data_IF_702607151131
#
_entry.id   IF_702607151131
#
_cell.length_a   1.000
_cell.length_b   1.000
_cell.length_c   1.000
_cell.angle_alpha   90.00
_cell.angle_beta   90.00
_cell.angle_gamma   90.00
#
_symmetry.space_group_name_H-M   'P 1'
#
loop_
_entity.id
_entity.type
_entity.pdbx_description
1 polymer ?
#
# COMPACT_ATOMS: atom_id res chain seq x y z
N UNK A 1 -62.11 -16.16 34.48
CA UNK A 1 -61.51 -15.18 33.38
C UNK A 1 -61.94 -13.94 33.07
N UNK A 2 -61.26 -13.23 33.66
CA UNK A 2 -60.37 -12.15 32.73
C UNK A 2 -58.79 -12.40 32.62
N UNK A 3 -58.01 -12.15 31.68
CA UNK A 3 -56.74 -12.37 31.17
C UNK A 3 -55.93 -10.60 31.45
N UNK A 4 -54.70 -10.73 32.33
CA UNK A 4 -53.97 -9.28 32.25
C UNK A 4 -52.49 -10.20 33.15
N UNK A 5 -51.49 -10.48 32.72
CA UNK A 5 -50.06 -10.71 33.35
C UNK A 5 -49.17 -9.61 32.83
N UNK A 6 -49.61 -9.06 33.90
CA UNK A 6 -48.23 -7.81 33.57
C UNK A 6 -47.03 -8.26 33.96
N UNK A 7 -46.37 -8.12 33.39
CA UNK A 7 -44.46 -8.21 33.60
C UNK A 7 -44.19 -7.24 34.64
N UNK A 8 -43.59 -7.66 35.36
CA UNK A 8 -43.04 -7.43 36.50
C UNK A 8 -42.32 -6.23 36.41
N UNK A 9 -42.01 -4.90 37.13
CA UNK A 9 -41.51 -4.01 37.11
C UNK A 9 -40.08 -3.67 37.24
N UNK A 10 -39.15 -4.73 37.60
CA UNK A 10 -37.85 -5.00 37.48
C UNK A 10 -37.41 -4.94 36.03
N UNK A 11 -38.23 -5.97 35.19
CA UNK A 11 -37.57 -6.15 33.96
C UNK A 11 -37.48 -4.65 32.77
N UNK A 12 -38.72 -4.20 32.96
CA UNK A 12 -38.64 -2.46 32.12
C UNK A 12 -38.02 -1.77 33.05
N UNK A 13 -37.58 -1.51 33.81
CA UNK A 13 -36.65 -1.14 34.39
C UNK A 13 -35.27 -1.27 33.85
N UNK A 14 -35.04 -2.21 33.83
CA UNK A 14 -33.61 -2.82 33.03
C UNK A 14 -33.59 -3.19 31.78
N UNK A 15 -34.79 -2.86 31.24
CA UNK A 15 -34.39 -2.30 29.16
C UNK A 15 -34.18 -0.83 29.11
N UNK A 16 -34.73 -0.11 30.24
CA UNK A 16 -34.77 1.06 30.05
C UNK A 16 -33.37 1.62 30.52
N UNK A 17 -33.08 1.29 31.58
CA UNK A 17 -31.28 1.27 31.60
C UNK A 17 -30.43 0.87 30.20
N UNK A 18 -30.73 -0.22 29.57
CA UNK A 18 -29.68 -1.08 28.33
C UNK A 18 -30.05 0.61 27.44
N UNK A 19 -31.27 0.93 27.43
CA UNK A 19 -31.18 2.07 26.35
C UNK A 19 -31.07 3.11 26.34
N UNK A 20 -30.77 3.68 27.55
CA UNK A 20 -30.39 4.97 28.52
C UNK A 20 -28.67 4.71 28.06
N UNK A 21 -28.31 3.60 28.55
CA UNK A 21 -26.70 3.69 28.11
C UNK A 21 -26.26 3.16 26.83
N UNK A 22 -26.93 3.32 25.83
CA UNK A 22 -26.69 2.82 24.45
C UNK A 22 -25.95 1.62 23.88
N UNK A 23 -26.40 0.53 24.82
CA UNK A 23 -25.64 -0.74 24.44
C UNK A 23 -26.92 -1.72 24.06
N UNK A 24 -26.67 -1.15 22.15
CA UNK A 24 -27.35 -1.76 21.63
C UNK A 24 -26.22 -2.85 21.26
N UNK A 25 -26.76 -4.03 20.94
CA UNK A 25 -25.85 -5.52 20.53
C UNK A 25 -26.21 -4.90 19.38
N UNK A 26 -24.68 -4.98 18.74
CA UNK A 26 -24.66 -5.28 17.05
C UNK A 26 -24.87 -6.28 16.87
N UNK A 27 -26.16 -6.49 16.31
CA UNK A 27 -26.72 -7.70 14.82
C UNK A 27 -25.72 -7.42 14.28
N UNK A 28 -24.52 -8.15 13.72
CA UNK A 28 -23.26 -8.62 13.31
C UNK A 28 -23.94 -8.89 11.82
N UNK A 29 -24.55 -8.47 11.24
CA UNK A 29 -24.94 -8.33 9.88
C UNK A 29 -23.91 -8.37 9.00
N UNK A 30 -24.00 -9.55 8.81
CA UNK A 30 -22.39 -10.32 8.13
C UNK A 30 -22.53 -10.97 6.68
N UNK A 31 -23.41 -9.70 6.01
CA UNK A 31 -23.14 -9.73 4.43
C UNK A 31 -22.61 -8.18 4.16
N UNK A 32 -21.32 -8.02 3.81
CA UNK A 32 -20.62 -7.37 3.29
C UNK A 32 -18.98 -6.94 3.63
N UNK A 33 -18.48 -7.42 2.88
CA UNK A 33 -17.17 -7.56 2.53
C UNK A 33 -16.60 -6.54 2.73
N UNK A 34 -15.62 -6.48 3.66
CA UNK A 34 -14.99 -4.76 3.74
C UNK A 34 -14.63 -4.44 2.74
N UNK A 35 -14.81 -2.82 2.58
CA UNK A 35 -14.53 -2.42 0.97
C UNK A 35 -12.89 -2.42 0.62
N UNK A 36 -12.46 -3.21 -0.33
CA UNK A 36 -11.32 -3.60 -0.62
C UNK A 36 -10.65 -2.72 -1.57
N UNK A 37 -10.16 -1.02 -0.06
CA UNK A 37 -9.53 -0.07 -0.96
C UNK A 37 -8.22 -0.79 -1.41
N UNK A 38 -8.41 -0.68 -2.78
CA UNK A 38 -6.99 -1.00 -3.64
C UNK A 38 -6.38 0.55 -3.30
N UNK A 39 -5.12 0.46 -3.17
CA UNK A 39 -4.09 1.72 -2.60
C UNK A 39 -3.73 1.98 -4.76
N UNK A 40 -4.54 2.03 -5.72
CA UNK A 40 -3.84 2.51 -6.91
C UNK A 40 -2.88 2.99 -6.77
N UNK A 41 -1.75 1.95 -6.87
CA UNK A 41 -0.51 3.09 -7.45
C UNK A 41 -0.44 4.40 -7.84
N UNK A 42 -1.70 4.93 -9.19
CA UNK A 42 -1.60 5.64 -9.18
C UNK A 42 -1.82 7.25 -7.95
N UNK A 43 -2.28 7.20 -7.06
CA UNK A 43 -2.56 7.95 -5.91
C UNK A 43 -0.87 8.31 -5.56
N UNK A 44 0.30 7.35 -5.69
CA UNK A 44 1.28 7.57 -5.43
C UNK A 44 2.24 8.38 -6.36
N UNK A 45 1.88 8.10 -7.22
CA UNK A 45 2.59 8.69 -8.81
C UNK A 45 1.87 10.20 -8.88
N UNK A 46 1.01 10.40 -8.85
CA UNK A 46 -0.08 11.58 -8.51
C UNK A 46 0.57 13.04 -7.45
N UNK A 47 0.75 11.72 -6.32
CA UNK A 47 1.30 12.74 -4.83
C UNK A 47 3.19 13.01 -5.21
N UNK A 48 3.92 12.18 -6.46
CA UNK A 48 5.05 12.39 -6.96
C UNK A 48 4.84 13.39 -7.81
N UNK A 49 4.14 13.53 -8.78
CA UNK A 49 3.90 14.84 -9.66
C UNK A 49 3.43 15.82 -8.99
N UNK A 50 2.13 15.50 -8.59
CA UNK A 50 2.22 17.00 -7.52
C UNK A 50 3.52 17.66 -6.63
N UNK A 51 4.14 16.81 -5.89
CA UNK A 51 5.60 17.15 -5.52
C UNK A 51 6.62 18.12 -5.82
N UNK A 52 6.63 17.45 -7.25
CA UNK A 52 7.21 17.82 -8.11
C UNK A 52 6.89 19.28 -9.17
N UNK A 53 5.95 19.24 -9.04
CA UNK A 53 5.61 20.41 -9.65
C UNK A 53 5.53 21.43 -8.63
N UNK A 54 5.10 21.15 -7.18
CA UNK A 54 5.11 21.94 -6.58
C UNK A 54 6.69 22.47 -6.26
N UNK A 55 7.41 22.01 -5.99
CA UNK A 55 9.12 22.17 -6.15
C UNK A 55 9.70 23.02 -6.76
N UNK A 56 8.86 23.36 -8.13
CA UNK A 56 9.36 24.44 -9.04
C UNK A 56 8.81 25.70 -8.86
N UNK A 57 7.91 25.81 -8.21
CA UNK A 57 6.80 26.86 -7.68
C UNK A 57 8.14 27.48 -6.36
N UNK A 58 8.38 26.61 -5.61
CA UNK A 58 8.96 27.15 -3.98
C UNK A 58 10.64 27.32 -4.46
N UNK A 59 10.75 26.40 -5.26
CA UNK A 59 12.46 26.91 -5.54
C UNK A 59 12.94 27.93 -6.89
N UNK A 60 11.67 28.08 -7.56
CA UNK A 60 12.22 29.07 -8.21
C UNK A 60 12.38 30.56 -7.66
N UNK A 61 13.01 31.05 -6.52
CA UNK A 61 13.46 32.31 -6.58
C UNK A 61 14.27 33.33 -7.98
N UNK A 62 13.81 34.01 -8.95
CA UNK A 62 14.20 34.44 -9.96
C UNK A 62 15.13 35.55 -9.50
N UNK A 63 16.30 34.84 -8.76
CA UNK A 63 17.25 36.26 -8.94
C UNK A 63 17.80 36.20 -10.02
N UNK A 64 18.05 37.64 -10.38
CA UNK A 64 18.46 37.83 -12.28
C UNK A 64 19.69 37.59 -12.23
N UNK A 65 20.19 36.71 -12.57
CA UNK A 65 22.08 36.13 -12.81
C UNK A 65 22.00 36.80 -13.63
N UNK A 66 23.06 38.22 -13.56
CA UNK A 66 24.01 39.17 -13.82
C UNK A 66 25.13 38.30 -14.14
N UNK A 67 25.80 38.86 -15.72
CA UNK A 67 27.11 38.00 -16.05
C UNK A 67 27.85 39.12 -15.04
N UNK A 68 29.24 38.32 -14.82
CA UNK A 68 30.25 39.21 -14.12
C UNK A 68 30.90 40.31 -14.96
N UNK A 69 30.71 40.49 -16.17
CA UNK A 69 31.36 41.07 -16.97
C UNK A 69 29.91 42.06 -16.90
N UNK A 70 28.92 42.33 -16.89
CA UNK A 70 27.51 43.49 -16.52
C UNK A 70 27.87 43.89 -15.22
N UNK A 71 28.41 43.30 -14.18
CA UNK A 71 28.17 43.61 -13.16
C UNK A 71 29.67 44.56 -13.11
N UNK A 72 30.73 44.44 -13.76
CA UNK A 72 31.82 45.63 -14.02
C UNK A 72 31.97 46.53 -14.45
N UNK A 73 30.55 46.37 -15.15
CA UNK A 73 29.77 47.88 -16.13
C UNK A 73 29.33 48.35 -15.10
N UNK A 74 28.52 47.76 -14.18
CA UNK A 74 27.77 48.52 -12.91
C UNK A 74 28.52 49.20 -11.87
N UNK A 75 29.31 48.36 -11.85
CA UNK A 75 30.44 49.05 -10.92
C UNK A 75 31.29 50.71 -11.50
N UNK A 76 31.48 50.52 -12.99
CA UNK A 76 32.25 51.79 -13.46
C UNK A 76 30.87 52.56 -13.68
N UNK A 77 29.84 52.48 -13.17
CA UNK A 77 28.79 53.66 -13.74
C UNK A 77 28.46 54.40 -12.40
N UNK A 78 28.75 53.08 -11.50
CA UNK A 78 28.56 54.06 -10.18
C UNK A 78 26.91 53.43 -9.34
N UNK A 79 26.81 52.36 -10.54
CA UNK A 79 24.84 52.02 -10.40
C UNK A 79 24.59 51.02 -9.28
N UNK A 80 26.14 50.64 -8.63
CA UNK A 80 25.74 50.01 -7.13
C UNK A 80 25.60 50.85 -6.08
N UNK A 81 24.76 50.48 -5.01
CA UNK A 81 24.61 50.66 -3.45
C UNK A 81 25.23 50.36 -2.69
N UNK A 82 25.11 48.83 -2.95
CA UNK A 82 25.42 48.01 -1.08
C UNK A 82 25.84 46.63 -1.77
N UNK A 83 26.80 45.78 -1.51
CA UNK A 83 27.80 44.19 -2.28
C UNK A 83 27.69 43.65 -0.96
N UNK A 84 27.34 42.31 -0.94
CA UNK A 84 27.54 41.37 0.12
C UNK A 84 28.41 40.37 -0.98
N UNK A 85 29.38 40.05 -0.67
CA UNK A 85 30.25 39.10 -0.86
C UNK A 85 30.11 37.69 -0.17
N UNK A 86 29.82 36.81 -0.79
CA UNK A 86 30.00 35.35 -0.50
C UNK A 86 30.80 34.40 -0.87
N UNK A 87 30.46 33.00 -0.38
CA UNK A 87 31.97 32.31 -1.11
C UNK A 87 31.52 31.82 -2.69
N UNK A 88 30.34 31.75 -3.02
CA UNK A 88 30.06 31.48 -4.57
C UNK A 88 29.41 32.29 -5.54
N UNK A 89 28.96 33.55 -4.53
CA UNK A 89 28.06 34.47 -5.70
C UNK A 89 28.14 35.62 -4.88
N UNK A 90 28.41 37.31 -5.44
CA UNK A 90 28.38 38.00 -5.05
C UNK A 90 26.71 38.48 -5.00
N UNK A 91 26.11 39.02 -4.29
CA UNK A 91 24.76 39.53 -3.93
C UNK A 91 24.43 41.22 -3.84
N UNK A 92 23.90 41.83 -4.99
CA UNK A 92 23.87 43.14 -4.94
C UNK A 92 22.64 44.18 -5.11
N UNK A 93 22.34 45.32 -4.74
CA UNK A 93 21.40 46.17 -4.76
C UNK A 93 21.74 47.23 -5.99
N UNK A 94 20.86 47.45 -7.01
CA UNK A 94 21.17 48.46 -8.03
C UNK A 94 20.76 49.83 -7.54
N UNK A 95 21.17 50.99 -7.57
CA UNK A 95 20.49 52.29 -6.99
C UNK A 95 19.16 52.85 -8.50
N UNK A 96 18.19 52.64 -7.93
CA UNK A 96 17.13 52.98 -8.96
C UNK A 96 15.82 52.16 -7.63
N UNK A 97 14.78 52.94 -8.01
CA UNK A 97 13.68 53.20 -7.55
C UNK A 97 12.70 51.90 -8.64
N UNK A 98 12.12 51.01 -8.44
CA UNK A 98 12.63 49.93 -7.16
C UNK A 98 13.83 48.99 -7.25
N UNK A 99 14.38 49.15 -6.26
CA UNK A 99 15.58 48.90 -5.56
C UNK A 99 15.75 47.16 -6.33
N UNK A 100 16.54 47.13 -7.23
CA UNK A 100 16.74 45.84 -8.16
C UNK A 100 17.81 44.97 -7.13
N UNK A 101 17.77 43.65 -6.96
CA UNK A 101 18.38 42.76 -6.36
C UNK A 101 18.92 41.96 -7.79
N UNK A 102 20.38 41.62 -7.58
CA UNK A 102 20.88 40.88 -8.80
C UNK A 102 21.90 40.04 -8.10
N UNK A 103 22.23 38.86 -8.75
CA UNK A 103 23.32 37.93 -7.92
C UNK A 103 24.10 37.77 -9.25
N UNK A 104 25.66 38.00 -9.09
CA UNK A 104 26.35 37.18 -10.03
C UNK A 104 27.15 35.96 -9.11
N UNK A 105 28.18 35.18 -10.19
CA UNK A 105 29.03 34.43 -9.70
C UNK A 105 30.25 34.96 -9.25
N UNK A 106 30.93 33.95 -8.19
CA UNK A 106 32.14 34.78 -7.88
C UNK A 106 33.29 34.35 -9.00
N UNK A 107 33.73 35.28 -9.78
CA UNK A 107 34.83 35.35 -10.21
C UNK A 107 36.35 35.49 -9.35
N UNK A 108 37.05 34.38 -9.17
CA UNK A 108 38.47 34.95 -8.68
C UNK A 108 39.23 36.49 -9.40
N UNK A 109 38.78 37.54 -8.72
CA UNK A 109 39.51 38.50 -9.60
C UNK A 109 40.17 39.28 -8.32
N UNK A 110 41.68 39.34 -8.45
CA UNK A 110 42.32 40.17 -7.52
C UNK A 110 41.93 41.62 -7.28
N UNK A 111 41.59 42.31 -8.20
CA UNK A 111 41.60 43.72 -8.14
C UNK A 111 40.07 44.47 -8.08
N UNK A 112 39.44 43.29 -8.08
CA UNK A 112 38.00 43.52 -7.24
C UNK A 112 37.60 44.51 -6.42
N UNK A 113 38.30 44.24 -5.20
CA UNK A 113 38.59 44.62 -4.27
C UNK A 113 39.37 46.18 -4.35
N UNK A 114 40.31 47.12 -4.96
CA UNK A 114 40.61 47.74 -5.30
C UNK A 114 39.61 48.85 -5.78
N UNK A 115 38.99 48.13 -6.89
CA UNK A 115 37.69 48.90 -7.72
C UNK A 115 36.44 49.67 -6.60
N UNK A 116 36.61 48.70 -5.95
CA UNK A 116 35.12 48.90 -5.18
C UNK A 116 35.65 50.08 -4.25
N UNK A 117 37.12 49.73 -3.47
CA UNK A 117 37.31 51.07 -2.68
C UNK A 117 37.68 52.67 -3.58
N UNK A 118 38.07 52.31 -4.76
CA UNK A 118 37.84 53.23 -5.80
C UNK A 118 36.93 54.19 -5.54
N UNK A 119 35.91 53.39 -5.85
CA UNK A 119 34.41 53.35 -6.04
C UNK A 119 33.48 53.98 -5.12
N UNK A 120 34.16 53.51 -3.39
CA UNK A 120 33.32 54.02 -2.00
C UNK A 120 32.23 52.97 -2.23
N UNK A 121 31.79 51.90 -2.81
CA UNK A 121 31.00 50.69 -2.22
C UNK A 121 31.13 50.32 -1.33
N UNK A 122 30.10 50.07 -0.66
CA UNK A 122 30.09 49.73 0.67
C UNK A 122 29.79 48.07 0.52
N UNK A 123 31.08 47.77 0.80
CA UNK A 123 30.82 45.80 1.22
C UNK A 123 30.77 45.32 1.80
N UNK A 124 30.01 43.98 2.25
CA UNK A 124 30.03 43.64 3.53
C UNK A 124 30.32 41.73 3.16
N UNK A 125 31.17 41.35 3.48
CA UNK A 125 31.41 39.76 4.02
C UNK A 125 30.26 38.75 4.52
N UNK A 126 29.22 37.78 4.33
CA UNK A 126 28.25 37.58 4.78
C UNK A 126 28.43 35.91 4.62
N UNK A 127 28.57 35.10 5.68
CA UNK A 127 28.74 33.98 5.44
C UNK A 127 27.36 33.42 5.32
N UNK A 128 26.48 33.62 4.56
CA UNK A 128 25.51 32.40 4.63
C UNK A 128 25.14 31.18 4.93
N UNK A 129 24.82 30.68 6.24
CA UNK A 129 24.92 29.41 6.90
C UNK A 129 23.74 28.44 5.95
N UNK A 130 23.77 28.29 4.74
CA UNK A 130 22.50 26.98 4.22
C UNK A 130 22.83 25.78 4.97
N UNK A 131 23.91 25.81 5.64
CA UNK A 131 23.61 24.73 7.02
C UNK A 131 21.93 24.18 6.77
N UNK A 132 21.37 25.23 7.64
CA UNK A 132 19.94 25.52 8.51
C UNK A 132 18.98 24.88 7.11
N UNK A 133 18.90 25.86 6.00
CA UNK A 133 18.14 26.00 4.84
C UNK A 133 18.62 24.49 3.87
N UNK A 134 19.81 24.36 3.75
CA UNK A 134 19.33 22.96 3.57
C UNK A 134 19.27 21.44 4.11
N UNK A 135 19.79 21.94 5.51
CA UNK A 135 18.78 20.58 6.38
C UNK A 135 18.06 20.96 6.36
N UNK A 136 16.82 21.97 6.40
CA UNK A 136 15.32 21.77 6.40
C UNK A 136 14.78 21.82 4.99
N UNK A 137 15.84 21.78 4.01
CA UNK A 137 15.21 21.75 2.92
C UNK A 137 15.20 19.89 2.28
N UNK A 138 15.84 19.39 3.28
CA UNK A 138 15.92 17.76 3.12
C UNK A 138 14.55 17.04 4.14
N UNK A 139 14.70 18.08 5.43
CA UNK A 139 14.02 17.34 6.00
C UNK A 139 12.55 17.38 6.46
N UNK A 140 12.49 18.18 5.79
CA UNK A 140 10.90 18.80 5.75
C UNK A 140 10.12 17.90 4.25
N UNK A 141 10.87 17.25 3.20
CA UNK A 141 10.99 16.15 2.29
C UNK A 141 10.28 15.29 3.07
N UNK A 142 10.73 14.43 3.66
CA UNK A 142 11.25 13.47 4.51
C UNK A 142 10.22 13.18 5.54
N UNK A 143 10.17 14.32 6.06
CA UNK A 143 9.50 14.36 7.48
C UNK A 143 7.50 14.36 6.91
N UNK A 144 7.42 15.26 5.70
CA UNK A 144 6.19 15.01 4.82
C UNK A 144 5.87 13.03 4.46
N UNK A 145 6.92 12.82 3.61
CA UNK A 145 6.97 10.98 3.26
C UNK A 145 6.25 10.42 4.56
N UNK A 146 7.33 10.51 6.11
CA UNK A 146 7.35 9.72 7.00
C UNK A 146 5.28 9.99 7.49
N UNK A 147 5.45 11.32 7.60
CA UNK A 147 3.50 11.19 7.98
C UNK A 147 2.49 11.23 7.02
N UNK A 148 3.11 10.98 5.49
CA UNK A 148 1.76 10.33 4.58
C UNK A 148 1.56 8.33 4.46
N UNK A 149 3.07 8.54 4.99
CA UNK A 149 3.41 6.97 4.98
C UNK A 149 2.69 6.29 6.08
N UNK A 150 2.99 6.86 7.24
CA UNK A 150 2.46 6.77 9.04
C UNK A 150 0.99 6.89 8.80
N UNK A 151 -0.03 7.52 7.74
CA UNK A 151 -0.95 7.95 7.51
C UNK A 151 -1.60 6.69 6.65
N UNK A 152 -0.98 6.22 5.63
CA UNK A 152 -0.83 5.31 4.76
C UNK A 152 -1.27 3.86 5.01
N UNK A 153 -0.09 3.74 5.98
CA UNK A 153 -0.13 2.72 7.08
C UNK A 153 -1.47 2.11 8.24
N UNK A 154 -1.51 3.15 8.70
CA UNK A 154 -2.82 3.28 9.41
C UNK A 154 -4.10 3.26 8.95
N UNK A 155 -4.38 3.18 7.53
CA UNK A 155 -5.20 3.30 6.75
C UNK A 155 -5.51 1.74 5.86
N UNK A 156 -4.36 1.07 5.73
CA UNK A 156 -3.85 -0.46 5.75
C UNK A 156 -4.17 -1.14 7.08
N UNK A 157 -5.02 -1.62 7.26
CA UNK A 157 -5.58 -2.68 8.43
C UNK A 157 -3.85 -3.39 8.31
N UNK A 158 -3.98 -3.44 10.25
CA UNK A 158 -2.93 -4.95 10.69
C UNK A 158 -2.82 -5.85 9.91
N UNK A 159 -2.57 -6.41 8.97
CA UNK A 159 -2.32 -7.53 7.96
C UNK A 159 -2.56 -7.67 6.67
N UNK A 160 -2.71 -6.21 6.25
CA UNK A 160 -2.58 -6.05 4.62
C UNK A 160 -1.29 -5.71 4.14
N UNK A 161 -0.22 -5.26 4.54
CA UNK A 161 1.15 -5.42 4.14
C UNK A 161 2.01 -6.37 3.67
N UNK A 162 2.42 -6.05 2.67
CA UNK A 162 3.61 -6.90 1.93
C UNK A 162 3.52 -8.52 2.31
N UNK A 163 2.79 -9.30 3.39
CA UNK A 163 3.16 -10.84 3.62
C UNK A 163 1.77 -11.66 3.12
N UNK A 164 0.88 -10.88 1.86
CA UNK A 164 -0.16 -11.51 1.35
C UNK A 164 0.45 -11.75 -0.44
N UNK A 165 1.27 -11.23 -0.77
CA UNK A 165 2.21 -11.64 -1.89
C UNK A 165 2.74 -13.41 -2.20
N UNK A 166 2.88 -13.94 -1.03
CA UNK A 166 3.39 -14.75 -0.37
C UNK A 166 2.29 -16.18 -0.52
N UNK A 167 1.73 -16.34 -0.26
CA UNK A 167 0.25 -17.34 -0.47
C UNK A 167 -0.23 -17.68 -1.52
N UNK A 168 0.34 -18.88 -2.01
CA UNK A 168 -0.51 -19.42 -3.36
C UNK A 168 -2.01 -19.37 -3.52
N UNK A 169 -2.60 -18.65 -4.77
CA UNK A 169 -4.28 -18.08 -4.26
C UNK A 169 -5.02 -19.52 -4.96
N UNK A 170 -4.38 -20.91 -4.26
CA UNK A 170 -5.57 -21.71 -4.60
C UNK A 170 -6.97 -21.59 -3.86
N UNK A 171 -7.35 -21.29 -5.01
CA UNK A 171 -8.94 -21.82 -3.88
C UNK A 171 -9.18 -22.76 -3.47
N UNK A 172 -9.12 -23.32 -2.85
CA UNK A 172 -9.71 -24.53 -2.06
C UNK A 172 -11.24 -24.59 -1.93
N UNK A 173 -11.59 -25.21 -2.99
CA UNK A 173 -13.52 -25.58 -2.24
C UNK A 173 -13.36 -26.50 -1.92
N UNK A 174 -13.62 -26.31 -0.41
CA UNK A 174 -14.22 -27.55 0.46
C UNK A 174 -15.35 -27.71 0.05
N UNK A 175 -16.47 -28.57 -0.37
CA UNK A 175 -17.92 -29.30 -0.73
C UNK A 175 -17.63 -29.76 0.17
N UNK A 176 -18.22 -28.96 1.67
CA UNK A 176 -18.42 -29.76 2.74
C UNK A 176 -19.87 -31.35 2.67
N UNK A 177 -20.56 -31.23 1.36
CA UNK A 177 -21.17 -31.89 1.26
C UNK A 177 -21.10 -32.54 -0.22
N UNK A 178 -20.45 -33.35 -0.74
CA UNK A 178 -20.73 -33.95 -1.72
C UNK A 178 -21.69 -34.78 -2.48
N UNK A 179 -23.20 -34.69 -2.97
CA UNK A 179 -24.48 -35.07 -3.70
C UNK A 179 -24.07 -35.49 -4.34
N UNK A 180 -23.30 -36.24 -4.69
CA UNK A 180 -22.54 -37.00 -6.07
C UNK A 180 -22.24 -38.37 -5.54
N UNK A 181 -23.00 -39.30 -6.00
CA UNK A 181 -22.58 -40.81 -5.48
C UNK A 181 -21.92 -41.62 -6.63
N UNK A 182 -21.89 -43.41 -6.56
CA UNK A 182 -21.94 -44.21 -7.58
C UNK A 182 -23.13 -43.93 -8.59
N UNK A 183 -24.30 -43.89 -8.16
CA UNK A 183 -25.37 -44.15 -9.06
C UNK A 183 -25.47 -43.12 -9.70
N UNK A 184 -24.80 -42.12 -9.88
CA UNK A 184 -24.72 -40.59 -10.80
C UNK A 184 -23.50 -41.07 -11.85
N UNK A 185 -22.75 -42.15 -11.86
CA UNK A 185 -21.61 -42.67 -12.94
C UNK A 185 -22.40 -43.87 -13.34
N UNK A 186 -22.60 -43.75 -14.94
CA UNK A 186 -23.18 -44.36 -15.64
C UNK A 186 -22.06 -45.57 -16.45
N UNK A 187 -21.86 -46.81 -16.76
CA UNK A 187 -21.27 -47.35 -17.84
C UNK A 187 -19.66 -47.70 -17.41
N UNK A 188 -18.95 -47.33 -16.37
CA UNK A 188 -18.17 -47.19 -15.50
C UNK A 188 -18.03 -48.95 -14.33
N UNK A 189 -18.26 -49.63 -14.68
CA UNK A 189 -18.55 -50.95 -13.68
C UNK A 189 -17.00 -51.12 -12.91
N UNK A 190 -15.89 -51.87 -14.47
CA UNK A 190 -15.09 -52.21 -13.73
C UNK A 190 -14.53 -51.06 -12.52
N UNK A 191 -14.32 -49.55 -13.06
CA UNK A 191 -13.74 -48.67 -12.34
C UNK A 191 -14.36 -48.22 -11.42
N UNK A 192 -15.75 -48.45 -11.19
CA UNK A 192 -16.21 -48.71 -9.78
C UNK A 192 -15.96 -49.30 -8.99
N UNK A 193 -16.13 -50.67 -9.18
CA UNK A 193 -15.14 -51.85 -8.46
C UNK A 193 -13.89 -51.72 -7.67
N UNK A 194 -13.31 -51.23 -8.88
CA UNK A 194 -11.50 -50.82 -8.15
C UNK A 194 -11.88 -49.54 -7.11
N UNK A 195 -12.47 -48.49 -7.58
CA UNK A 195 -12.68 -47.57 -6.37
C UNK A 195 -13.37 -47.54 -5.07
N UNK A 196 -13.90 -48.52 -4.92
CA UNK A 196 -15.05 -49.20 -3.83
C UNK A 196 -13.87 -49.33 -2.69
N UNK A 197 -12.66 -50.30 -3.36
CA UNK A 197 -11.54 -50.30 -1.99
C UNK A 197 -10.96 -49.22 -1.46
N UNK A 198 -11.05 -47.90 -2.68
CA UNK A 198 -10.95 -46.86 -2.04
C UNK A 198 -11.72 -46.24 -1.12
N UNK A 199 -13.15 -46.23 -1.48
CA UNK A 199 -14.03 -45.98 -0.49
C UNK A 199 -14.22 -46.72 0.67
N UNK A 200 -14.23 -47.95 1.05
CA UNK A 200 -13.62 -48.84 1.87
C UNK A 200 -12.88 -48.10 2.86
N UNK A 201 -11.50 -48.07 2.04
CA UNK A 201 -10.54 -47.62 2.61
C UNK A 201 -10.57 -45.93 3.53
N UNK A 202 -11.24 -44.95 2.81
CA UNK A 202 -11.55 -43.46 3.44
C UNK A 202 -12.92 -43.71 4.49
N UNK A 203 -13.61 -44.94 4.46
CA UNK A 203 -14.30 -44.77 5.15
C UNK A 203 -14.25 -45.48 6.86
N UNK A 204 -12.86 -46.23 6.83
CA UNK A 204 -12.74 -47.07 8.06
C UNK A 204 -11.01 -47.39 7.49
N UNK A 205 -10.33 -47.02 8.01
CA UNK A 205 -8.56 -46.78 7.78
C UNK A 205 -8.48 -47.61 9.18
N UNK A 206 -9.19 -47.63 10.44
CA UNK A 206 -8.49 -48.71 11.07
C UNK A 206 -8.43 -49.84 10.97
N UNK A 207 -9.48 -50.37 10.18
CA UNK A 207 -9.84 -52.18 9.70
C UNK A 207 -8.54 -52.39 8.99
N UNK A 208 -7.61 -51.75 7.91
CA UNK A 208 -6.64 -51.81 7.06
C UNK A 208 -5.31 -51.29 7.50
N UNK A 209 -4.90 -50.73 8.51
CA UNK A 209 -3.87 -50.57 9.54
C UNK A 209 -3.73 -51.69 10.41
N UNK A 210 -5.05 -52.23 10.95
CA UNK A 210 -4.74 -53.64 11.69
C UNK A 210 -4.50 -54.61 11.15
N UNK A 211 -4.60 -55.15 9.88
CA UNK A 211 -4.29 -55.98 8.91
C UNK A 211 -2.77 -55.61 8.58
N UNK A 212 -2.71 -54.65 8.48
CA UNK A 212 -0.53 -54.34 8.03
C UNK A 212 -1.34 -53.43 6.55
N UNK A 213 -2.28 -53.40 6.25
CA UNK A 213 -2.19 -52.96 4.89
C UNK A 213 -1.55 -51.63 4.98
N UNK A 214 -0.97 -51.32 3.53
CA UNK A 214 -0.46 -50.10 2.96
C UNK A 214 -1.31 -49.01 2.45
N UNK A 215 -2.16 -47.97 3.38
CA UNK A 215 -2.74 -46.84 2.61
C UNK A 215 -2.41 -46.17 1.27
N UNK A 216 -3.29 -46.60 0.17
CA UNK A 216 -2.77 -45.95 -1.46
C UNK A 216 -2.42 -44.28 -0.85
N UNK A 217 -1.87 -43.50 -1.44
CA UNK A 217 -1.55 -42.49 -1.11
C UNK A 217 -1.45 -41.19 -2.28
N UNK A 218 -2.35 -41.99 -3.31
CA UNK A 218 -3.02 -41.40 -4.56
C UNK A 218 -3.68 -42.25 -5.78
N UNK A 219 -4.37 -41.75 -6.51
CA UNK A 219 -5.07 -42.86 -7.60
C UNK A 219 -4.90 -41.96 -8.54
N UNK A 220 -5.00 -42.12 -9.80
CA UNK A 220 -4.63 -41.38 -11.13
C UNK A 220 -5.72 -42.37 -11.80
N UNK A 221 -6.37 -41.34 -12.16
CA UNK A 221 -7.82 -41.55 -13.20
C UNK A 221 -7.27 -41.22 -14.88
N UNK A 222 -6.96 -41.97 -15.86
CA UNK A 222 -6.49 -41.61 -16.93
C UNK A 222 -7.69 -41.91 -17.68
N UNK A 223 -7.79 -41.02 -19.04
CA UNK A 223 -8.75 -41.50 -20.00
C UNK A 223 -8.69 -39.77 -20.94
N UNK A 224 -9.52 -39.90 -21.84
CA UNK A 224 -9.84 -38.43 -22.84
C UNK A 224 -10.56 -38.06 -22.17
N UNK A 225 -11.17 -36.48 -22.29
CA UNK A 225 -11.72 -35.59 -21.95
C UNK A 225 -13.27 -36.02 -22.16
N UNK A 226 -14.09 -35.40 -21.35
CA UNK A 226 -15.60 -35.63 -20.84
C UNK A 226 -16.01 -37.18 -20.29
N UNK A 227 -14.97 -37.74 -19.91
CA UNK A 227 -15.12 -39.83 -19.54
C UNK A 227 -15.42 -39.66 -18.09
N UNK A 228 -15.82 -38.62 -17.41
CA UNK A 228 -16.53 -38.32 -16.04
C UNK A 228 -15.50 -39.02 -15.26
N UNK A 229 -14.23 -38.49 -14.99
CA UNK A 229 -13.18 -38.90 -14.19
C UNK A 229 -13.44 -37.87 -12.97
N UNK A 230 -13.23 -36.79 -13.44
CA UNK A 230 -13.79 -35.58 -12.07
C UNK A 230 -15.45 -35.95 -11.33
N UNK A 231 -16.02 -36.43 -12.15
CA UNK A 231 -17.54 -37.20 -11.69
C UNK A 231 -16.86 -38.31 -10.71
N UNK A 232 -16.26 -39.43 -10.99
CA UNK A 232 -16.10 -40.45 -10.19
C UNK A 232 -15.02 -39.82 -9.23
N UNK A 233 -14.62 -39.16 -8.92
CA UNK A 233 -13.72 -38.54 -7.84
C UNK A 233 -14.62 -37.90 -6.94
N UNK A 234 -15.46 -37.31 -7.59
CA UNK A 234 -16.45 -36.44 -6.70
C UNK A 234 -17.51 -37.84 -5.98
N UNK A 235 -17.70 -38.70 -6.40
CA UNK A 235 -18.47 -39.93 -6.21
C UNK A 235 -18.14 -41.08 -5.19
N UNK A 236 -16.40 -40.88 -5.20
CA UNK A 236 -15.85 -41.44 -3.99
C UNK A 236 -15.82 -40.70 -3.04
N UNK A 237 -15.73 -39.53 -3.06
CA UNK A 237 -15.86 -38.81 -1.47
C UNK A 237 -17.48 -38.83 -1.28
N UNK A 238 -18.39 -38.92 -1.94
CA UNK A 238 -19.72 -39.00 -1.76
C UNK A 238 -20.23 -40.01 -1.01
N UNK A 239 -19.54 -40.92 -1.35
CA UNK A 239 -19.72 -42.98 -0.99
C UNK A 239 -19.23 -42.79 0.42
N UNK A 240 -17.86 -42.30 0.57
CA UNK A 240 -17.64 -41.68 1.49
C UNK A 240 -17.73 -41.33 2.88
N UNK A 241 -18.47 -40.58 2.36
CA UNK A 241 -19.00 -39.87 3.49
C UNK A 241 -17.76 -38.21 4.07
N UNK A 242 -16.69 -38.10 2.98
CA UNK A 242 -15.49 -37.03 3.40
C UNK A 242 -15.19 -35.96 2.44
N UNK A 243 -15.37 -34.61 3.02
CA UNK A 243 -14.94 -33.65 2.53
C UNK A 243 -14.01 -33.77 0.72
N UNK A 244 -14.48 -33.11 0.05
CA UNK A 244 -14.29 -33.19 -1.24
C UNK A 244 -13.16 -31.99 -1.97
N UNK A 245 -11.95 -31.89 -1.52
CA UNK A 245 -11.03 -30.88 -1.88
C UNK A 245 -10.76 -31.24 -3.62
N UNK A 246 -11.21 -29.78 -4.49
CA UNK A 246 -10.94 -29.61 -6.10
C UNK A 246 -9.44 -28.71 -6.20
N UNK A 247 -8.43 -28.94 -6.81
CA UNK A 247 -7.70 -27.72 -7.27
C UNK A 247 -7.19 -28.23 -8.97
N UNK A 248 -6.85 -27.40 -9.85
CA UNK A 248 -6.77 -27.71 -10.73
C UNK A 248 -5.28 -27.53 -10.49
N UNK A 249 -4.15 -28.48 -11.39
CA UNK A 249 -3.03 -28.31 -12.09
C UNK A 249 -2.27 -26.87 -12.35
N UNK A 250 -3.45 -26.19 -13.27
CA UNK A 250 -2.85 -24.75 -13.38
C UNK A 250 -2.92 -23.98 -13.12
N UNK A 251 -3.65 -24.00 -11.53
CA UNK A 251 -3.31 -22.69 -10.37
C UNK A 251 -2.10 -22.76 -9.84
N UNK A 252 -1.00 -23.95 -10.13
CA UNK A 252 0.42 -24.02 -9.56
C UNK A 252 1.56 -23.19 -10.24
N UNK A 253 1.14 -23.13 -11.30
CA UNK A 253 2.21 -22.97 -12.77
C UNK A 253 1.57 -21.08 -12.58
#
# INVERSE_FOLDING_TARGET
>A
MPPFGEKEPMENLKEKFRSLFGLKDSKENKDGLPPKTYFSIWYFLMAILLFSYLQQYFFSARVETVPYSRFKQYIAEGSVNELTIGPESIHGTLKGTPAQKFATVRVNDPDLVKELDERRVSYSGRYDSKFLTTLLSWIVPIGIFFLVWRYAMKKMGPGMGVMSFSKSKAKIFAENETKVTFADAAGIDEAKEELQEIVEFLSNPGKFRKLGGRIPKGVLLVGPPGTGKTLLARAVAGEAEVPFFSISGSEFV
#
